data_IF_053738585558
#
_entry.id   IF_053738585558
#
_cell.length_a   1.000
_cell.length_b   1.000
_cell.length_c   1.000
_cell.angle_alpha   90.00
_cell.angle_beta   90.00
_cell.angle_gamma   90.00
#
_symmetry.space_group_name_H-M   'P 1'
#
loop_
_entity.id
_entity.type
_entity.pdbx_description
1 polymer ?
#
# COMPACT_ATOMS: atom_id res chain seq x y z
N UNK A 1 -19.31 12.45 -12.25
CA UNK A 1 -18.39 12.98 -12.62
C UNK A 1 -17.01 12.28 -11.73
N UNK A 2 -15.73 12.67 -11.77
CA UNK A 2 -14.95 12.22 -10.89
C UNK A 2 -15.21 11.93 -9.02
N UNK A 3 -16.25 13.06 -8.63
CA UNK A 3 -16.61 13.00 -7.27
C UNK A 3 -17.24 11.52 -7.03
N UNK A 4 -17.90 11.59 -7.74
CA UNK A 4 -18.56 9.89 -7.29
C UNK A 4 -18.17 8.67 -7.62
N UNK A 5 -16.96 8.53 -8.59
CA UNK A 5 -16.14 7.16 -8.72
C UNK A 5 -15.33 7.93 -7.21
N UNK A 6 -15.04 8.86 -6.56
CA UNK A 6 -14.44 8.71 -5.80
C UNK A 6 -15.07 8.30 -3.88
N UNK A 7 -16.25 8.89 -3.95
CA UNK A 7 -16.78 8.23 -2.74
C UNK A 7 -16.96 6.76 -3.18
N UNK A 8 -17.39 6.25 -4.39
CA UNK A 8 -17.41 4.83 -4.28
C UNK A 8 -16.54 3.84 -3.65
N UNK A 9 -14.89 4.61 -4.07
CA UNK A 9 -13.80 4.02 -4.28
C UNK A 9 -13.54 3.92 -2.60
N UNK A 10 -13.96 4.96 -2.11
CA UNK A 10 -13.83 5.75 -0.28
C UNK A 10 -14.48 4.45 0.42
N UNK A 11 -16.05 4.54 -0.12
CA UNK A 11 -16.71 3.69 0.65
C UNK A 11 -16.34 1.85 0.62
N UNK A 12 -15.74 1.52 -0.91
CA UNK A 12 -15.55 0.25 -0.89
C UNK A 12 -14.50 0.08 0.07
N UNK A 13 -12.99 1.11 0.21
CA UNK A 13 -12.31 0.51 0.92
C UNK A 13 -12.49 0.78 2.72
N UNK A 14 -13.25 1.81 2.89
CA UNK A 14 -13.91 1.63 3.96
C UNK A 14 -14.39 0.37 4.76
N UNK A 15 -15.65 -0.59 3.76
CA UNK A 15 -15.80 -1.70 3.86
C UNK A 15 -14.90 -3.01 3.78
N UNK A 16 -14.19 -2.59 2.85
CA UNK A 16 -12.91 -3.46 2.94
C UNK A 16 -11.99 -3.64 4.42
N UNK A 17 -11.81 -2.46 4.72
CA UNK A 17 -10.95 -2.30 6.02
C UNK A 17 -11.91 -2.40 7.39
N UNK A 18 -13.05 -2.73 7.46
CA UNK A 18 -13.92 -3.30 8.49
C UNK A 18 -14.04 -4.88 8.19
N UNK A 19 -14.03 -4.97 6.96
CA UNK A 19 -14.12 -6.85 7.04
C UNK A 19 -12.47 -6.91 7.21
N UNK A 20 -11.48 -6.54 7.20
CA UNK A 20 -10.18 -7.02 7.48
C UNK A 20 -10.16 -6.71 9.01
N UNK A 21 -10.74 -6.04 9.46
CA UNK A 21 -10.54 -5.48 11.09
C UNK A 21 -11.09 -6.59 11.85
N UNK A 22 -12.20 -7.08 11.38
CA UNK A 22 -13.17 -8.08 11.93
C UNK A 22 -12.92 -9.61 11.55
N UNK A 23 -12.12 -9.40 10.70
CA UNK A 23 -11.32 -10.96 10.21
C UNK A 23 -10.31 -11.45 11.06
N UNK A 24 -9.30 -10.36 11.69
CA UNK A 24 -7.81 -9.94 12.49
C UNK A 24 -8.70 -10.24 14.00
N UNK A 25 -9.67 -9.73 14.26
CA UNK A 25 -10.30 -9.74 15.55
C UNK A 25 -10.59 -11.65 16.15
N UNK A 26 -11.48 -11.87 14.84
CA UNK A 26 -11.66 -13.57 15.12
C UNK A 26 -10.77 -14.18 15.13
N UNK A 27 -9.94 -14.32 14.33
CA UNK A 27 -8.34 -14.81 14.68
C UNK A 27 -7.57 -14.58 16.08
N UNK A 28 -7.49 -13.33 16.64
CA UNK A 28 -6.93 -13.20 17.52
C UNK A 28 -7.67 -14.03 19.06
N UNK A 29 -9.23 -14.23 18.78
CA UNK A 29 -10.07 -14.90 20.14
C UNK A 29 -9.85 -16.11 20.29
N UNK A 30 -9.90 -16.99 18.61
CA UNK A 30 -9.30 -18.38 18.07
C UNK A 30 -8.27 -18.63 18.96
N UNK A 31 -7.06 -17.95 18.41
CA UNK A 31 -5.62 -17.84 19.02
C UNK A 31 -5.58 -18.08 20.45
N UNK A 32 -6.25 -17.03 21.42
CA UNK A 32 -6.47 -17.05 22.42
C UNK A 32 -7.45 -18.13 23.21
N UNK A 33 -8.57 -18.72 22.60
CA UNK A 33 -8.75 -19.25 23.30
C UNK A 33 -7.75 -21.19 22.67
N UNK A 34 -7.06 -21.31 22.06
CA UNK A 34 -6.57 -22.35 21.87
C UNK A 34 -4.96 -22.73 22.66
N UNK A 35 -4.98 -21.54 23.17
CA UNK A 35 -3.74 -21.20 24.44
C UNK A 35 -4.08 -21.50 25.52
N UNK A 36 -5.34 -21.42 25.98
CA UNK A 36 -6.03 -22.15 26.99
C UNK A 36 -6.26 -23.63 27.69
N UNK A 37 -5.75 -24.40 26.14
CA UNK A 37 -5.66 -25.98 26.23
C UNK A 37 -4.39 -26.52 26.42
N UNK A 38 -3.32 -26.26 26.28
CA UNK A 38 -2.06 -26.22 26.22
C UNK A 38 -1.25 -25.77 27.06
N UNK A 39 -1.38 -25.15 28.95
CA UNK A 39 -0.52 -25.06 29.76
C UNK A 39 0.60 -25.77 30.14
N UNK A 40 1.14 -26.62 29.72
CA UNK A 40 2.23 -27.44 30.06
C UNK A 40 3.71 -27.81 29.01
N UNK A 41 3.40 -27.03 27.59
CA UNK A 41 4.32 -27.13 27.16
C UNK A 41 4.92 -25.34 26.22
N UNK A 42 5.87 -25.25 26.54
CA UNK A 42 6.89 -24.05 26.16
C UNK A 42 7.05 -22.47 26.48
N UNK A 43 7.69 -22.64 27.80
CA UNK A 43 7.60 -20.89 28.18
C UNK A 43 8.72 -20.35 26.86
N UNK A 44 9.36 -21.11 26.22
CA UNK A 44 10.09 -20.41 25.11
C UNK A 44 9.31 -20.16 23.91
N UNK A 45 7.98 -20.64 23.48
CA UNK A 45 7.66 -20.03 22.03
C UNK A 45 6.63 -18.98 22.85
N UNK A 46 6.44 -18.50 24.26
CA UNK A 46 5.67 -17.50 25.11
C UNK A 46 6.31 -16.33 24.84
N UNK A 47 7.46 -16.59 25.26
CA UNK A 47 8.96 -15.28 25.28
C UNK A 47 8.81 -14.75 23.39
N UNK A 48 9.09 -15.33 22.65
CA UNK A 48 9.23 -15.30 21.51
C UNK A 48 7.94 -14.42 20.82
N UNK A 49 7.09 -14.87 21.34
CA UNK A 49 5.73 -14.41 20.75
C UNK A 49 5.56 -13.26 21.34
N UNK A 50 5.29 -12.82 22.90
CA UNK A 50 5.59 -11.37 23.38
C UNK A 50 6.79 -11.01 22.75
N UNK A 51 7.60 -10.87 22.23
CA UNK A 51 8.98 -10.15 21.43
C UNK A 51 8.29 -9.87 20.18
N UNK A 52 7.64 -10.91 19.06
CA UNK A 52 6.80 -10.05 18.17
C UNK A 52 5.47 -9.23 18.43
N UNK A 53 4.96 -9.64 19.20
CA UNK A 53 3.75 -8.88 19.61
C UNK A 53 4.11 -7.27 20.23
N UNK A 54 5.41 -7.45 21.04
CA UNK A 54 6.37 -6.14 21.02
C UNK A 54 6.67 -5.26 19.73
N UNK A 55 6.96 -5.94 18.94
CA UNK A 55 7.75 -5.75 17.86
C UNK A 55 6.21 -4.99 16.92
N UNK A 56 5.51 -5.65 16.86
CA UNK A 56 4.29 -5.26 16.03
C UNK A 56 4.02 -3.86 16.81
N UNK A 57 3.48 -4.69 17.78
CA UNK A 57 2.94 -2.69 18.74
C UNK A 57 4.06 -1.48 18.43
N UNK A 58 5.06 -1.73 18.41
CA UNK A 58 6.40 -0.48 17.93
C UNK A 58 5.92 -0.06 16.87
N UNK A 59 4.84 -0.93 15.85
CA UNK A 59 4.96 0.07 14.59
C UNK A 59 3.45 0.31 14.02
N UNK A 60 2.80 0.83 15.05
CA UNK A 60 1.38 1.01 15.19
C UNK A 60 1.96 2.56 15.22
N UNK A 61 1.33 3.86 14.68
CA UNK A 61 1.31 4.92 14.53
C UNK A 61 0.60 5.39 15.73
N UNK A 62 1.39 6.34 17.16
CA UNK A 62 0.51 6.85 17.89
C UNK A 62 -0.69 7.90 17.91
N UNK A 63 -1.87 7.51 17.62
CA UNK A 63 -2.95 8.61 17.18
C UNK A 63 -2.12 10.41 18.01
N UNK A 64 -1.61 10.05 19.01
CA UNK A 64 -1.13 11.16 20.09
C UNK A 64 -0.09 11.71 19.95
N UNK A 65 0.91 10.74 19.10
CA UNK A 65 2.15 11.87 18.32
C UNK A 65 2.50 13.06 18.26
N UNK A 66 3.31 13.59 18.88
CA UNK A 66 3.26 15.36 18.15
C UNK A 66 4.24 15.13 16.55
N UNK A 67 4.65 13.82 16.22
CA UNK A 67 5.62 13.94 14.96
C UNK A 67 5.12 12.52 14.75
N UNK A 68 4.89 11.84 13.59
CA UNK A 68 5.21 10.64 13.03
C UNK A 68 5.80 10.72 11.40
N UNK A 69 6.52 9.58 11.33
CA UNK A 69 7.70 9.77 10.36
C UNK A 69 7.80 7.83 9.54
N UNK A 70 7.00 7.40 8.76
CA UNK A 70 7.49 6.38 8.26
C UNK A 70 8.92 6.27 7.96
N UNK A 71 9.56 6.81 7.69
CA UNK A 71 11.22 6.93 7.17
C UNK A 71 11.79 6.30 8.26
N UNK A 72 11.60 7.34 9.51
CA UNK A 72 12.54 7.33 10.60
C UNK A 72 12.26 5.53 11.28
N UNK A 73 11.05 4.62 10.83
CA UNK A 73 11.32 3.71 11.50
C UNK A 73 11.56 2.48 10.05
N UNK A 74 12.31 2.83 9.31
CA UNK A 74 12.93 2.22 8.24
C UNK A 74 11.68 1.60 6.84
N UNK A 75 10.51 2.41 7.25
CA UNK A 75 9.51 1.40 6.76
C UNK A 75 9.33 2.18 5.23
N UNK A 76 10.27 3.29 4.56
CA UNK A 76 10.25 3.81 3.38
C UNK A 76 11.28 3.29 2.50
N UNK A 77 10.81 3.27 1.31
CA UNK A 77 11.98 2.77 -0.14
C UNK A 77 13.12 4.16 -0.33
N UNK A 78 13.94 3.55 -0.60
CA UNK A 78 14.59 4.67 -1.12
C UNK A 78 14.43 6.25 -1.83
N UNK A 79 14.69 6.96 -1.74
CA UNK A 79 14.43 8.09 -2.76
C UNK A 79 14.36 7.95 -4.07
N UNK A 80 13.97 7.87 -5.32
CA UNK A 80 14.51 7.91 -6.61
C UNK A 80 13.94 9.69 -7.20
N UNK A 81 14.77 9.31 -8.40
CA UNK A 81 14.59 10.25 -9.51
C UNK A 81 14.08 10.31 -10.64
N UNK A 82 13.27 10.88 -11.08
CA UNK A 82 11.93 11.09 -12.57
C UNK A 82 12.60 11.43 -13.29
N UNK A 83 13.62 12.00 -13.31
CA UNK A 83 14.76 12.70 -14.35
C UNK A 83 13.60 13.77 -14.72
N UNK A 84 13.83 13.93 -16.52
CA UNK A 84 12.74 15.03 -17.39
C UNK A 84 11.96 14.25 -17.67
N UNK A 85 11.30 13.47 -16.68
CA UNK A 85 9.60 12.65 -17.31
C UNK A 85 8.77 13.63 -15.95
N UNK A 86 7.89 13.90 -16.66
CA UNK A 86 6.78 14.21 -15.46
C UNK A 86 5.89 13.49 -15.06
N UNK A 87 6.05 12.51 -14.54
CA UNK A 87 5.58 11.52 -13.81
C UNK A 87 6.15 10.68 -12.66
N UNK A 88 5.55 12.20 -11.54
CA UNK A 88 5.68 11.94 -10.33
C UNK A 88 4.66 11.27 -9.47
N UNK A 89 3.81 11.67 -10.28
CA UNK A 89 2.23 10.18 -10.27
C UNK A 89 2.53 8.92 -10.09
N UNK A 90 3.27 8.32 -10.90
CA UNK A 90 3.75 6.77 -10.63
C UNK A 90 4.80 6.66 -9.86
N UNK A 91 5.79 7.94 -9.28
CA UNK A 91 6.56 7.41 -8.23
C UNK A 91 5.97 7.57 -6.96
N UNK A 92 4.54 8.59 -6.54
CA UNK A 92 4.72 8.78 -5.61
C UNK A 92 3.93 7.28 -5.53
N UNK A 93 3.10 6.35 -6.44
CA UNK A 93 1.83 5.54 -6.17
C UNK A 93 2.99 4.47 -5.68
N UNK A 94 4.52 4.38 -6.61
CA UNK A 94 5.31 3.41 -6.45
C UNK A 94 5.90 3.27 -4.57
N UNK A 95 6.39 4.42 -4.26
CA UNK A 95 6.46 4.68 -2.80
C UNK A 95 5.58 4.26 -2.15
N UNK A 96 4.22 4.40 -2.16
CA UNK A 96 3.01 4.37 -1.39
C UNK A 96 2.34 2.87 -1.23
N UNK A 97 2.96 1.75 -2.21
CA UNK A 97 2.70 0.54 -2.28
C UNK A 97 3.74 -0.18 -1.65
N UNK A 98 4.96 0.35 -2.16
CA UNK A 98 5.92 -0.02 -1.15
C UNK A 98 5.90 -0.28 0.30
N UNK A 99 5.65 0.94 0.66
CA UNK A 99 5.80 1.65 1.97
C UNK A 99 4.79 0.56 2.72
N UNK A 100 3.47 0.43 2.07
CA UNK A 100 2.46 -0.81 2.74
C UNK A 100 2.79 -1.87 2.96
N UNK A 101 3.73 -2.44 1.53
CA UNK A 101 4.39 -3.69 1.71
C UNK A 101 4.87 -4.00 2.93
N UNK A 102 6.15 -3.18 3.20
CA UNK A 102 7.06 -3.23 3.92
C UNK A 102 6.27 -3.00 5.24
N UNK A 103 5.17 -2.28 5.94
CA UNK A 103 4.58 -1.94 6.70
C UNK A 103 4.34 -2.94 7.06
N UNK A 104 2.85 -3.75 5.94
CA UNK A 104 2.50 -4.97 6.61
C UNK A 104 2.65 -6.45 6.26
N UNK A 105 4.09 -6.45 5.91
CA UNK A 105 4.54 -8.33 5.24
C UNK A 105 6.14 -7.91 6.08
N UNK A 106 6.40 -6.33 6.25
CA UNK A 106 7.90 -6.82 6.34
C UNK A 106 8.96 -7.28 5.35
N UNK A 107 8.65 -6.87 4.18
CA UNK A 107 9.67 -7.13 2.97
C UNK A 107 9.52 -6.22 2.02
N UNK A 108 11.04 -5.80 1.85
CA UNK A 108 10.94 -4.65 0.75
C UNK A 108 10.93 -5.64 -0.73
N UNK A 109 10.26 -4.52 -1.23
CA UNK A 109 10.08 -4.43 -2.83
C UNK A 109 10.40 -3.14 -3.72
N UNK A 110 10.73 -3.53 -4.83
CA UNK A 110 11.12 -2.17 -5.63
C UNK A 110 10.22 -2.19 -6.69
N UNK A 111 9.16 -1.93 -6.82
CA UNK A 111 7.65 -2.18 -8.42
C UNK A 111 8.60 -1.04 -8.96
N UNK A 112 8.08 -0.88 -10.60
CA UNK A 112 8.79 -0.06 -11.39
C UNK A 112 7.30 1.02 -12.25
N UNK A 113 8.45 1.88 -11.57
CA UNK A 113 7.72 3.32 -12.04
C UNK A 113 7.37 3.42 -13.48
N UNK A 114 8.45 2.44 -14.26
CA UNK A 114 7.86 2.63 -16.17
C UNK A 114 6.59 1.93 -15.96
N UNK A 115 6.93 0.16 -15.42
CA UNK A 115 5.36 -0.40 -15.35
C UNK A 115 3.98 0.66 -15.12
N UNK A 116 4.13 0.99 -14.26
CA UNK A 116 3.04 1.94 -13.94
C UNK A 116 2.77 3.45 -15.07
N UNK A 117 3.61 3.99 -15.63
CA UNK A 117 3.58 4.86 -16.47
C UNK A 117 3.37 4.38 -18.00
N UNK A 118 3.73 3.22 -18.47
CA UNK A 118 3.14 2.77 -19.87
C UNK A 118 2.15 1.84 -19.77
N UNK A 119 1.64 1.41 -18.71
CA UNK A 119 0.71 0.36 -18.41
C UNK A 119 -0.92 1.19 -18.11
N UNK A 120 -0.81 1.65 -16.91
CA UNK A 120 -1.89 2.24 -16.03
C UNK A 120 -2.97 2.61 -16.39
N UNK A 121 -3.97 1.95 -16.49
CA UNK A 121 -5.19 2.17 -17.18
C UNK A 121 -6.15 1.95 -15.86
N UNK A 122 -7.09 3.08 -16.02
CA UNK A 122 -8.50 2.87 -15.21
C UNK A 122 -9.51 1.83 -15.80
N UNK A 123 -10.61 1.43 -15.51
CA UNK A 123 -11.51 0.27 -15.70
C UNK A 123 -12.61 0.57 -17.26
N UNK A 124 -11.62 1.82 -17.67
CA UNK A 124 -12.35 2.43 -18.82
C UNK A 124 -11.24 2.29 -19.73
N UNK A 125 -10.35 2.02 -19.73
CA UNK A 125 -9.12 1.78 -20.48
C UNK A 125 -8.26 3.51 -20.97
N UNK A 126 -8.86 4.44 -20.31
CA UNK A 126 -8.17 5.62 -19.99
C UNK A 126 -6.89 5.41 -19.26
N UNK A 127 -5.58 6.21 -19.86
CA UNK A 127 -4.00 6.37 -18.86
C UNK A 127 -4.07 6.89 -18.15
N UNK A 128 -3.65 6.71 -17.14
CA UNK A 128 -3.27 7.03 -15.97
C UNK A 128 -2.45 8.40 -15.91
N UNK A 129 -1.68 8.42 -17.12
CA UNK A 129 -1.10 9.86 -17.28
C UNK A 129 0.20 9.02 -18.45
N UNK A 130 1.21 9.93 -18.87
CA UNK A 130 2.68 10.10 -19.34
C UNK A 130 3.46 11.03 -18.75
N UNK A 131 4.64 11.19 -19.53
CA UNK A 131 5.72 12.33 -19.10
C UNK A 131 5.33 13.56 -18.80
N UNK A 132 4.43 13.94 -19.64
CA UNK A 132 3.50 15.36 -19.27
C UNK A 132 2.72 15.48 -18.39
N UNK A 133 2.84 14.23 -17.57
CA UNK A 133 1.69 14.58 -15.97
C UNK A 133 0.97 13.20 -16.08
N UNK A 134 -0.11 13.25 -14.88
CA UNK A 134 -0.91 11.80 -14.76
C UNK A 134 -1.18 12.63 -13.21
N UNK A 135 -2.14 11.15 -13.46
CA UNK A 135 -3.19 10.49 -12.19
C UNK A 135 -3.19 9.59 -11.00
N UNK A 136 -2.16 9.67 -9.61
CA UNK A 136 -1.94 8.45 -9.25
C UNK A 136 -3.04 7.55 -9.09
N UNK A 137 -4.56 8.26 -8.91
CA UNK A 137 -6.02 7.24 -8.47
C UNK A 137 -5.65 6.14 -9.30
N UNK A 138 -5.73 6.36 -11.19
CA UNK A 138 -5.86 5.61 -12.13
C UNK A 138 -5.18 4.14 -11.48
N UNK A 139 -3.61 4.78 -11.31
CA UNK A 139 -2.42 3.89 -11.04
C UNK A 139 -3.20 2.79 -9.98
N UNK A 140 -3.67 3.45 -8.83
CA UNK A 140 -4.05 2.15 -7.91
C UNK A 140 -5.66 1.42 -8.13
N UNK A 141 -6.37 2.16 -9.19
CA UNK A 141 -7.36 1.33 -9.93
C UNK A 141 -7.01 0.31 -10.75
N UNK A 142 -5.72 0.73 -11.55
CA UNK A 142 -5.30 -0.27 -12.46
C UNK A 142 -4.20 -1.68 -11.61
N UNK A 143 -3.92 -1.23 -10.26
CA UNK A 143 -3.21 -2.09 -9.62
C UNK A 143 -4.18 -3.23 -8.71
N UNK A 144 -5.64 -2.58 -8.78
CA UNK A 144 -6.43 -3.55 -7.90
C UNK A 144 -6.98 -4.53 -8.85
N UNK A 145 -6.70 -4.32 -10.21
CA UNK A 145 -6.74 -5.38 -11.02
C UNK A 145 -5.58 -6.53 -11.70
N UNK A 146 -4.50 -5.70 -11.85
CA UNK A 146 -3.55 -6.20 -12.39
C UNK A 146 -2.34 -5.82 -11.66
N UNK A 147 -1.32 -6.39 -11.56
CA UNK A 147 -0.20 -6.83 -10.69
C UNK A 147 1.03 -5.39 -11.06
N UNK A 148 1.69 -4.85 -9.95
CA UNK A 148 2.78 -4.58 -10.38
C UNK A 148 4.17 -5.20 -11.00
N UNK A 149 5.14 -4.57 -11.71
CA UNK A 149 6.43 -5.43 -11.98
C UNK A 149 6.87 -4.38 -11.60
N UNK A 150 8.08 -5.37 -11.03
CA UNK A 150 9.57 -5.08 -10.09
C UNK A 150 10.28 -4.39 -11.10
N UNK A 151 10.90 -2.81 -10.45
CA UNK A 151 11.96 -1.98 -11.23
C UNK A 151 13.04 -2.93 -11.84
N UNK A 152 13.20 -4.07 -11.55
CA UNK A 152 14.52 -5.42 -12.36
C UNK A 152 13.59 -5.88 -13.15
N UNK A 153 12.73 -6.29 -13.55
CA UNK A 153 12.12 -6.85 -14.79
C UNK A 153 11.65 -5.23 -16.03
N UNK A 154 11.29 -4.40 -15.50
CA UNK A 154 10.78 -3.23 -16.20
C UNK A 154 11.67 -1.82 -15.61
N UNK A 155 12.85 -2.12 -15.92
CA UNK A 155 13.69 -0.32 -15.09
C UNK A 155 13.53 0.66 -15.69
N UNK A 156 13.38 1.87 -15.12
CA UNK A 156 12.80 3.18 -15.77
C UNK A 156 13.97 3.48 -16.40
N UNK A 157 12.94 4.43 -17.38
CA UNK A 157 13.85 4.67 -19.28
C UNK A 157 13.43 5.86 -19.03
N UNK A 158 12.72 6.77 -18.29
CA UNK A 158 12.57 8.35 -18.52
C UNK A 158 11.51 8.99 -19.79
N UNK A 159 10.81 8.11 -19.95
CA UNK A 159 10.28 8.23 -21.24
C UNK A 159 9.22 7.27 -21.47
N UNK A 160 8.32 7.73 -21.99
CA UNK A 160 6.80 6.86 -22.55
C UNK A 160 7.46 5.87 -22.86
N UNK A 161 7.12 4.64 -23.16
CA UNK A 161 7.51 3.38 -23.85
C UNK A 161 5.77 2.62 -24.37
N UNK A 162 6.48 1.08 -24.84
CA UNK A 162 5.01 0.39 -24.46
C UNK A 162 4.54 -0.69 -23.51
N UNK A 163 3.56 -0.38 -23.14
CA UNK A 163 3.09 -1.57 -21.72
C UNK A 163 3.34 -2.78 -22.06
N UNK A 164 4.79 -3.25 -20.50
CA UNK A 164 4.85 -4.65 -20.47
C UNK A 164 3.97 -5.20 -19.70
N UNK A 165 3.55 -6.18 -20.16
CA UNK A 165 2.42 -6.65 -19.64
C UNK A 165 3.01 -7.27 -18.05
N UNK A 166 1.92 -7.42 -17.24
CA UNK A 166 2.51 -7.56 -15.97
C UNK A 166 3.19 -9.11 -15.50
N UNK A 167 4.30 -9.51 -14.81
CA UNK A 167 4.73 -10.69 -15.09
C UNK A 167 4.27 -11.69 -13.94
N UNK A 168 3.78 -10.60 -12.77
CA UNK A 168 3.54 -10.72 -11.63
C UNK A 168 2.17 -10.81 -11.37
N UNK A 169 1.89 -11.80 -9.95
CA UNK A 169 0.31 -11.47 -9.71
C UNK A 169 0.15 -11.20 -8.21
N UNK A 170 1.03 -11.29 -7.16
CA UNK A 170 1.15 -10.73 -5.62
C UNK A 170 1.01 -9.38 -5.82
N UNK A 171 1.63 -8.85 -6.26
CA UNK A 171 1.34 -6.76 -6.07
C UNK A 171 0.78 -6.56 -6.46
N UNK A 172 -0.76 -6.46 -6.20
CA UNK A 172 -1.59 -5.77 -5.98
C UNK A 172 -2.17 -5.26 -4.90
N UNK A 173 -3.15 -3.99 -5.42
CA UNK A 173 -3.57 -3.38 -4.60
C UNK A 173 -5.08 -3.70 -4.20
N UNK A 174 -5.40 -4.32 -2.95
CA UNK A 174 -6.48 -4.50 -2.25
C UNK A 174 -7.69 -3.63 -2.30
N UNK A 175 -7.28 -2.70 -1.73
CA UNK A 175 -8.50 -1.01 -1.64
C UNK A 175 -7.29 -0.22 -1.55
N UNK A 176 -8.36 1.16 -1.92
CA UNK A 176 -7.35 2.32 -1.68
C UNK A 176 -8.94 3.28 -2.18
N UNK A 177 -7.88 4.30 -1.65
CA UNK A 177 -9.03 5.65 -1.39
C UNK A 177 -8.63 6.87 -0.53
N UNK A 178 -9.18 7.53 -0.82
CA UNK A 178 -8.47 9.22 -0.03
C UNK A 178 -8.93 9.09 1.53
N UNK A 179 -8.12 9.69 1.85
CA UNK A 179 -8.42 10.35 3.22
C UNK A 179 -8.81 11.98 3.34
N UNK A 180 -10.05 12.25 3.54
CA UNK A 180 -10.66 13.36 4.20
C UNK A 180 -11.22 13.90 2.16
N UNK A 181 -11.73 14.75 1.48
CA UNK A 181 -11.74 14.84 0.58
C UNK A 181 -11.08 15.28 -0.71
N UNK A 182 -11.51 15.35 -1.84
CA UNK A 182 -10.16 16.73 -2.77
C UNK A 182 -10.01 17.92 -2.97
N UNK A 183 -11.18 18.50 -1.51
CA UNK A 183 -11.24 19.96 -2.36
C UNK A 183 -10.46 20.58 -0.26
N UNK A 184 -9.96 19.59 0.28
CA UNK A 184 -9.23 20.20 1.48
C UNK A 184 -7.91 19.10 1.68
N UNK A 185 -7.27 19.14 1.99
CA UNK A 185 -6.12 18.29 2.60
C UNK A 185 -6.74 17.69 4.43
N UNK A 186 -6.50 16.57 4.35
CA UNK A 186 -7.12 15.57 5.68
C UNK A 186 -6.59 16.54 6.97
N UNK A 187 -8.00 16.04 7.76
CA UNK A 187 -7.44 16.72 9.61
C UNK A 187 -6.71 15.63 9.78
N UNK A 188 -5.85 16.06 10.79
CA UNK A 188 -4.98 14.94 11.88
C UNK A 188 -5.85 13.63 12.07
N UNK A 189 -7.32 14.10 12.49
CA UNK A 189 -8.06 12.41 12.89
C UNK A 189 -8.27 11.89 11.82
N UNK A 190 -8.09 12.13 10.53
CA UNK A 190 -8.62 11.90 9.38
C UNK A 190 -6.92 10.83 9.25
N UNK A 191 -6.23 10.98 9.28
CA UNK A 191 -4.99 10.53 9.55
C UNK A 191 -4.44 9.36 10.43
#
# INVERSE_FOLDING_TARGET
GLDNEISVQNKRAELLWGYYLNKHKKKERRDDQNTNKNQNANNNQTIKKKEKIKTDIQNVPNPNARAFNWRDRGMMTPVRHQRQCGCCWAFASAAVIEANIKIRRKFFIDTSEQHMLDCAVDRYGRKAGSCNGGWYGKVFDYLSRKSANTERWNPYKARDMFCRASRYTQYKVAAWGYLGNLNRLPTVREI
#
